data_IF_399843887635
#
_entry.id   IF_399843887635
#
_cell.length_a   1.000
_cell.length_b   1.000
_cell.length_c   1.000
_cell.angle_alpha   90.00
_cell.angle_beta   90.00
_cell.angle_gamma   90.00
#
_symmetry.space_group_name_H-M   'P 1'
#
loop_
_entity.id
_entity.type
_entity.pdbx_description
1 polymer ?
#
# COMPACT_ATOMS: atom_id res chain seq x y z
N UNK A 1 -40.88 -41.24 -94.41
CA UNK A 1 -42.10 -39.90 -94.60
C UNK A 1 -42.03 -38.51 -94.69
N UNK A 2 -41.52 -37.89 -95.11
CA UNK A 2 -41.91 -36.17 -95.58
C UNK A 2 -42.51 -35.49 -94.66
N UNK A 3 -41.65 -33.77 -94.53
CA UNK A 3 -41.41 -33.31 -95.10
C UNK A 3 -40.24 -31.91 -94.65
N UNK A 4 -39.38 -31.35 -95.65
CA UNK A 4 -38.64 -30.51 -95.54
C UNK A 4 -39.69 -29.32 -95.70
N UNK A 5 -38.68 -28.14 -94.85
CA UNK A 5 -38.84 -26.93 -95.18
C UNK A 5 -37.92 -26.11 -94.73
N UNK A 6 -37.00 -25.51 -95.49
CA UNK A 6 -36.28 -24.72 -95.79
C UNK A 6 -36.16 -22.96 -95.33
N UNK A 7 -34.88 -22.56 -94.94
CA UNK A 7 -34.56 -21.27 -94.29
C UNK A 7 -34.97 -20.01 -94.39
N UNK A 8 -35.00 -19.27 -93.04
CA UNK A 8 -35.35 -17.43 -93.52
C UNK A 8 -33.71 -17.23 -92.89
N UNK A 9 -32.58 -16.39 -93.30
CA UNK A 9 -31.61 -15.76 -92.70
C UNK A 9 -31.82 -14.63 -92.04
N UNK A 10 -31.93 -13.74 -91.10
CA UNK A 10 -31.98 -12.33 -90.74
C UNK A 10 -30.88 -12.45 -89.99
N UNK A 11 -30.23 -11.19 -90.54
CA UNK A 11 -28.85 -10.54 -90.08
C UNK A 11 -29.55 -9.52 -89.40
N UNK A 12 -29.22 -9.74 -87.64
CA UNK A 12 -29.89 -8.48 -86.91
C UNK A 12 -28.41 -7.84 -86.72
N UNK A 13 -27.84 -6.70 -87.27
CA UNK A 13 -26.81 -5.83 -86.55
C UNK A 13 -27.37 -5.73 -85.08
N UNK A 14 -26.44 -5.95 -84.11
CA UNK A 14 -26.33 -5.32 -82.74
C UNK A 14 -25.47 -4.17 -82.83
N UNK A 15 -25.72 -3.24 -82.61
CA UNK A 15 -25.41 -1.68 -82.32
C UNK A 15 -24.72 -1.79 -80.83
N UNK A 16 -23.28 -2.04 -80.64
CA UNK A 16 -22.83 -2.19 -79.25
C UNK A 16 -23.16 -0.51 -78.97
N UNK A 17 -23.60 -0.12 -78.16
CA UNK A 17 -23.98 0.96 -77.28
C UNK A 17 -22.93 0.82 -75.83
N UNK A 18 -21.46 1.32 -76.25
CA UNK A 18 -20.37 1.52 -75.10
C UNK A 18 -21.29 2.00 -73.76
N UNK A 19 -21.62 1.23 -73.30
CA UNK A 19 -22.21 2.19 -71.09
C UNK A 19 -20.34 2.29 -71.02
N UNK A 20 -20.53 3.50 -70.34
CA UNK A 20 -19.68 4.19 -69.70
C UNK A 20 -19.16 3.25 -68.66
N UNK A 21 -18.18 2.48 -68.31
CA UNK A 21 -17.66 1.84 -67.43
C UNK A 21 -17.05 2.99 -66.15
N UNK A 22 -18.20 2.49 -64.83
CA UNK A 22 -18.29 3.52 -63.74
C UNK A 22 -17.46 3.13 -62.90
N UNK A 23 -15.79 3.52 -63.07
CA UNK A 23 -15.10 3.01 -61.91
C UNK A 23 -15.78 3.08 -60.79
N UNK A 24 -15.86 2.30 -59.82
CA UNK A 24 -16.37 2.55 -58.72
C UNK A 24 -15.13 2.39 -57.89
N UNK A 25 -15.09 3.80 -57.10
CA UNK A 25 -14.01 3.90 -56.31
C UNK A 25 -14.35 3.23 -55.25
N UNK A 26 -13.32 2.49 -55.24
CA UNK A 26 -13.04 0.96 -54.25
C UNK A 26 -12.89 2.30 -52.86
N UNK A 27 -13.60 2.31 -52.17
CA UNK A 27 -13.39 3.13 -50.68
C UNK A 27 -12.80 1.83 -49.75
N UNK A 28 -11.27 2.01 -49.83
CA UNK A 28 -11.00 1.07 -48.62
C UNK A 28 -11.51 0.96 -47.05
N UNK A 29 -11.84 -0.24 -46.70
CA UNK A 29 -12.56 0.09 -45.35
C UNK A 29 -11.67 0.58 -44.66
N UNK A 30 -12.38 1.86 -43.42
CA UNK A 30 -11.59 2.17 -42.12
C UNK A 30 -11.53 1.19 -41.48
N UNK A 31 -9.90 1.10 -41.63
CA UNK A 31 -9.56 0.37 -40.27
C UNK A 31 -10.25 -0.48 -39.21
N UNK A 32 -10.64 -1.05 -38.38
CA UNK A 32 -11.44 -1.50 -37.67
C UNK A 32 -11.01 -0.62 -36.37
N UNK A 33 -11.94 -0.13 -35.60
CA UNK A 33 -11.07 0.78 -34.53
C UNK A 33 -10.20 0.03 -33.67
N UNK A 34 -9.20 0.74 -32.99
CA UNK A 34 -8.42 -0.50 -32.17
C UNK A 34 -9.06 -1.07 -30.73
N UNK A 35 -9.30 -2.28 -30.83
CA UNK A 35 -9.87 -2.96 -29.32
C UNK A 35 -9.06 -2.01 -28.47
N UNK A 36 -10.85 -1.98 -27.43
CA UNK A 36 -10.87 -0.74 -26.34
C UNK A 36 -9.91 -1.62 -25.91
N UNK A 37 -8.98 -1.03 -25.18
CA UNK A 37 -8.18 -1.37 -23.97
C UNK A 37 -8.53 -1.86 -22.86
N UNK A 38 -8.58 -2.87 -22.49
CA UNK A 38 -8.89 -3.20 -20.95
C UNK A 38 -7.71 -2.98 -20.05
N UNK A 39 -8.41 -1.71 -19.25
CA UNK A 39 -7.30 -1.54 -18.30
C UNK A 39 -7.65 -2.60 -17.04
N UNK A 40 -6.98 -2.57 -16.65
CA UNK A 40 -7.04 -3.92 -15.13
C UNK A 40 -6.72 -5.08 -14.89
N UNK A 41 -5.97 -5.24 -13.57
CA UNK A 41 -5.53 -6.90 -13.44
C UNK A 41 -4.77 -6.63 -12.47
N UNK A 42 -4.34 -8.25 -11.86
CA UNK A 42 -3.89 -8.13 -10.61
C UNK A 42 -2.38 -7.65 -10.11
N UNK A 43 -1.75 -7.29 -9.51
CA UNK A 43 -0.03 -7.27 -9.13
C UNK A 43 0.25 -7.69 -7.66
N UNK A 44 1.40 -8.01 -7.96
CA UNK A 44 2.16 -8.27 -6.60
C UNK A 44 3.02 -7.21 -6.01
N UNK A 45 3.65 -7.08 -4.99
CA UNK A 45 4.21 -6.20 -4.85
C UNK A 45 5.26 -6.63 -3.42
N UNK A 46 6.46 -6.31 -3.29
CA UNK A 46 7.32 -6.32 -2.47
C UNK A 46 8.35 -5.01 -2.45
N UNK A 47 7.89 -4.56 -1.08
CA UNK A 47 8.52 -3.29 -0.53
C UNK A 47 9.86 -3.30 0.62
N UNK A 48 10.80 -2.42 1.00
CA UNK A 48 11.28 -1.97 1.80
C UNK A 48 11.95 -0.79 1.63
N UNK A 49 11.33 -0.88 3.40
CA UNK A 49 10.47 0.43 4.27
C UNK A 49 11.50 1.10 5.29
N UNK A 50 11.79 1.78 5.41
CA UNK A 50 12.43 2.67 6.96
C UNK A 50 11.66 3.38 7.65
N UNK A 51 11.70 3.29 9.06
CA UNK A 51 10.50 4.45 9.53
C UNK A 51 11.37 4.85 10.54
N UNK A 52 10.79 6.01 11.12
CA UNK A 52 10.55 6.70 12.67
C UNK A 52 9.35 6.67 13.38
N UNK A 53 9.28 6.23 14.64
CA UNK A 53 8.12 6.34 14.83
C UNK A 53 8.27 7.21 16.22
N UNK A 54 6.94 8.35 15.84
CA UNK A 54 7.10 9.08 17.01
C UNK A 54 5.78 8.04 18.31
N UNK A 55 7.07 8.10 19.23
CA UNK A 55 6.05 7.23 20.62
C UNK A 55 5.21 8.63 21.94
N UNK A 56 4.15 8.00 21.87
CA UNK A 56 2.88 9.32 21.83
C UNK A 56 2.90 8.75 23.87
N UNK A 57 3.69 8.24 24.20
CA UNK A 57 3.57 7.92 25.94
C UNK A 57 3.19 6.98 26.07
N UNK A 58 3.31 6.39 27.65
CA UNK A 58 2.59 5.28 28.50
C UNK A 58 2.27 5.24 30.12
N UNK A 59 1.23 5.12 30.51
CA UNK A 59 1.03 4.88 31.79
C UNK A 59 0.83 3.39 32.58
N UNK A 60 0.79 3.21 33.68
CA UNK A 60 1.29 1.71 34.44
C UNK A 60 0.14 2.59 35.75
N UNK A 61 -0.17 0.88 35.99
CA UNK A 61 -0.69 0.66 37.82
C UNK A 61 0.69 0.67 38.24
N UNK A 62 0.32 1.40 39.57
CA UNK A 62 0.93 1.33 41.05
C UNK A 62 0.12 1.02 41.88
N UNK A 63 0.76 -0.17 42.59
CA UNK A 63 0.16 -0.65 44.06
C UNK A 63 0.67 -0.36 45.51
N UNK A 64 0.42 0.85 46.07
CA UNK A 64 0.61 1.34 46.99
C UNK A 64 -0.45 0.64 48.29
N UNK A 65 -0.54 0.71 49.43
CA UNK A 65 -0.94 -0.08 50.42
C UNK A 65 -1.23 1.02 51.66
N UNK A 66 -2.57 0.78 52.06
CA UNK A 66 -3.38 1.93 52.78
C UNK A 66 -2.49 1.46 54.32
N UNK A 67 -3.53 2.56 55.54
CA UNK A 67 -2.78 2.16 56.81
C UNK A 67 -2.76 0.48 57.25
N UNK A 68 -3.91 0.36 56.68
CA UNK A 68 -4.44 -1.48 57.56
C UNK A 68 -3.90 -1.82 56.16
N UNK A 69 -3.20 -1.98 55.63
CA UNK A 69 -2.30 -3.49 54.94
C UNK A 69 -3.39 -3.53 52.88
N UNK A 70 -4.37 -3.14 53.20
CA UNK A 70 -4.96 -3.19 51.60
C UNK A 70 -4.37 -2.13 50.52
N UNK A 71 -4.37 -3.02 49.37
CA UNK A 71 -4.13 -2.60 47.84
C UNK A 71 -4.63 -1.48 47.77
N UNK A 72 -3.94 -0.28 47.32
CA UNK A 72 -4.60 1.11 46.64
C UNK A 72 -3.64 1.02 45.66
N UNK A 73 -4.81 0.68 44.61
CA UNK A 73 -4.45 0.59 43.04
C UNK A 73 -4.24 2.52 42.46
N UNK A 74 -2.99 3.09 41.69
CA UNK A 74 -2.84 4.48 41.55
C UNK A 74 -2.42 3.88 40.01
N UNK A 75 -1.61 5.17 39.21
CA UNK A 75 -1.51 5.04 38.29
C UNK A 75 -0.51 6.26 38.02
N UNK A 76 0.59 6.22 37.54
CA UNK A 76 1.80 6.91 37.03
C UNK A 76 2.61 6.82 35.04
N UNK A 77 2.94 7.80 34.95
CA UNK A 77 3.46 7.52 33.31
C UNK A 77 4.72 7.86 33.16
N UNK A 78 5.24 7.43 31.98
CA UNK A 78 6.57 7.38 31.88
C UNK A 78 6.74 8.98 31.68
N UNK A 79 8.39 9.43 31.82
CA UNK A 79 8.36 11.30 31.81
C UNK A 79 9.22 10.97 30.80
N UNK A 80 9.53 9.83 30.07
CA UNK A 80 10.22 10.02 28.52
C UNK A 80 10.25 8.83 28.08
N UNK A 81 9.83 8.45 26.49
CA UNK A 81 9.85 7.19 25.76
C UNK A 81 10.43 7.94 24.54
N UNK A 82 11.28 6.98 23.81
CA UNK A 82 11.95 6.84 22.47
C UNK A 82 12.50 5.83 21.85
N UNK A 83 11.46 5.74 20.79
CA UNK A 83 11.31 4.39 19.59
C UNK A 83 12.48 4.65 18.59
N UNK A 84 13.51 4.18 18.95
CA UNK A 84 14.91 4.04 17.37
C UNK A 84 14.28 3.89 16.20
N UNK A 85 14.68 4.01 14.91
CA UNK A 85 14.52 4.09 13.92
C UNK A 85 14.66 2.60 13.29
N UNK A 86 14.00 1.88 12.65
CA UNK A 86 13.82 0.59 11.83
C UNK A 86 13.61 0.13 10.81
N UNK A 87 14.19 -0.51 9.87
CA UNK A 87 13.76 -1.09 8.64
C UNK A 87 12.45 -2.26 9.15
N UNK A 88 11.91 -2.25 7.48
CA UNK A 88 10.74 -2.90 7.37
C UNK A 88 10.70 -3.97 6.26
N UNK A 89 10.25 -4.63 5.61
CA UNK A 89 9.60 -5.72 4.44
C UNK A 89 8.16 -5.87 4.57
N UNK A 90 7.90 -5.51 3.09
CA UNK A 90 6.35 -5.79 3.14
C UNK A 90 6.50 -6.45 1.82
N UNK A 91 5.03 -7.29 2.09
CA UNK A 91 4.33 -7.90 0.47
C UNK A 91 3.36 -7.67 0.27
N UNK A 92 2.68 -7.35 -0.75
CA UNK A 92 0.98 -7.06 -1.19
C UNK A 92 0.58 -7.61 -2.19
N UNK A 93 -0.58 -7.76 -2.50
CA UNK A 93 -1.39 -8.27 -3.56
C UNK A 93 -2.68 -7.29 -4.00
N UNK A 94 -3.04 -6.90 -4.98
CA UNK A 94 -3.47 -5.94 -5.48
C UNK A 94 -4.03 -6.28 -6.88
N UNK A 95 -5.54 -5.19 -6.83
CA UNK A 95 -5.88 -5.38 -8.42
C UNK A 95 -5.83 -3.69 -8.88
N UNK A 96 -5.45 -3.48 -10.10
CA UNK A 96 -5.86 -2.09 -10.87
C UNK A 96 -7.43 -2.28 -11.61
N UNK A 97 -8.01 -1.08 -10.84
CA UNK A 97 -9.39 -1.38 -11.16
C UNK A 97 -9.56 -0.60 -12.72
N UNK A 98 -8.55 0.49 -12.53
CA UNK A 98 -8.66 1.12 -14.20
C UNK A 98 -7.38 2.22 -13.88
N UNK A 99 -7.40 3.46 -14.93
CA UNK A 99 -6.12 4.27 -15.03
C UNK A 99 -5.41 4.73 -14.07
N UNK A 100 -6.91 4.91 -12.95
CA UNK A 100 -6.59 5.83 -11.74
C UNK A 100 -6.94 5.64 -10.29
N UNK A 101 -7.04 4.19 -10.35
CA UNK A 101 -8.12 3.34 -8.78
C UNK A 101 -7.37 2.26 -9.04
N UNK A 102 -6.45 2.01 -7.94
CA UNK A 102 -6.17 0.80 -7.72
C UNK A 102 -6.14 0.18 -5.91
N UNK A 103 -6.32 -1.12 -5.99
CA UNK A 103 -6.45 -1.49 -4.17
C UNK A 103 -5.76 -2.55 -4.09
N UNK A 104 -4.99 -2.62 -2.66
CA UNK A 104 -3.85 -4.12 -2.56
C UNK A 104 -4.52 -4.06 -1.31
N UNK A 105 -4.21 -5.61 -0.37
CA UNK A 105 -3.88 -5.67 0.70
C UNK A 105 -2.40 -6.19 0.86
N UNK A 106 -1.64 -5.29 1.85
CA UNK A 106 -0.21 -5.58 2.73
C UNK A 106 0.06 -6.27 3.35
N UNK A 107 0.98 -6.81 3.70
CA UNK A 107 1.44 -7.19 5.09
C UNK A 107 2.95 -6.77 5.18
N UNK A 108 3.33 -6.17 5.88
CA UNK A 108 4.84 -5.42 6.29
C UNK A 108 5.41 -5.81 8.04
N UNK A 109 6.08 -6.52 7.81
CA UNK A 109 6.78 -6.47 9.38
C UNK A 109 7.98 -5.59 9.44
N UNK A 110 7.71 -5.20 10.65
CA UNK A 110 8.73 -4.09 11.64
C UNK A 110 9.59 -4.86 12.19
N UNK A 111 11.08 -4.88 11.86
CA UNK A 111 12.08 -5.30 12.82
C UNK A 111 11.87 -4.43 13.91
N UNK A 112 12.65 -5.62 14.61
CA UNK A 112 12.92 -4.80 16.43
C UNK A 112 13.39 -3.83 16.33
N UNK A 113 12.88 -2.71 17.31
CA UNK A 113 12.44 -1.28 17.82
C UNK A 113 13.35 -0.78 18.90
N UNK A 114 14.42 -0.76 19.13
CA UNK A 114 14.58 -0.85 20.46
C UNK A 114 13.68 0.91 20.80
N UNK A 115 13.87 0.20 22.00
CA UNK A 115 12.76 1.60 23.13
C UNK A 115 13.71 1.72 24.88
N UNK A 116 14.10 3.43 24.59
CA UNK A 116 14.20 4.20 25.41
C UNK A 116 13.53 5.03 26.45
N UNK A 117 13.17 4.46 27.36
CA UNK A 117 12.05 5.44 28.60
C UNK A 117 12.98 6.11 29.76
N UNK A 118 12.03 6.67 30.54
CA UNK A 118 12.20 7.05 32.02
C UNK A 118 11.24 7.14 32.94
N UNK A 119 11.04 6.66 34.08
CA UNK A 119 10.12 7.29 34.85
C UNK A 119 10.29 7.91 35.92
N UNK A 120 9.67 8.68 36.74
CA UNK A 120 9.88 9.41 37.90
C UNK A 120 9.24 9.08 39.52
N UNK A 121 9.74 9.05 40.13
CA UNK A 121 9.28 8.70 41.54
C UNK A 121 9.89 8.90 43.05
N UNK A 122 9.17 8.32 43.85
CA UNK A 122 9.70 8.45 45.12
C UNK A 122 9.98 7.35 45.59
N UNK A 123 11.48 7.10 45.91
CA UNK A 123 12.02 6.12 46.36
C UNK A 123 12.33 6.31 47.85
N UNK A 124 11.65 5.87 48.85
CA UNK A 124 11.95 5.82 50.43
C UNK A 124 11.89 7.44 50.91
N UNK A 125 11.39 8.35 50.25
CA UNK A 125 11.39 9.77 50.36
C UNK A 125 12.40 10.78 49.48
N UNK A 126 13.06 9.87 48.80
CA UNK A 126 14.02 10.75 47.61
C UNK A 126 14.01 10.53 46.52
N UNK A 127 13.60 11.42 45.38
CA UNK A 127 13.13 11.50 44.11
C UNK A 127 14.67 10.22 43.61
N UNK A 128 13.55 9.28 42.72
CA UNK A 128 14.30 8.81 42.09
C UNK A 128 13.91 8.71 40.70
N UNK A 129 14.63 8.37 39.59
CA UNK A 129 14.50 8.20 37.86
C UNK A 129 14.43 6.44 37.89
N UNK A 130 14.08 5.96 36.82
CA UNK A 130 14.53 4.61 36.06
C UNK A 130 15.15 5.30 34.75
N UNK A 131 15.75 4.06 34.41
CA UNK A 131 16.21 3.99 33.39
C UNK A 131 15.50 2.79 32.69
N UNK A 132 14.58 2.64 31.71
CA UNK A 132 13.24 1.50 31.13
C UNK A 132 14.07 1.62 29.89
N UNK A 133 14.09 -0.20 29.46
CA UNK A 133 14.67 -0.49 28.26
C UNK A 133 13.58 -1.80 27.92
N UNK A 134 13.07 -1.69 26.39
CA UNK A 134 12.64 -3.13 25.68
C UNK A 134 12.59 -2.90 24.44
N UNK A 135 12.26 -3.89 23.51
CA UNK A 135 12.09 -3.50 22.21
C UNK A 135 10.41 -4.20 21.72
N UNK A 136 10.42 -3.68 20.64
CA UNK A 136 9.27 -3.91 19.95
C UNK A 136 9.03 -4.09 18.10
N UNK A 137 8.40 -5.39 18.40
CA UNK A 137 8.20 -5.30 16.65
C UNK A 137 6.99 -5.68 16.59
N UNK A 138 6.80 -5.74 15.02
CA UNK A 138 4.94 -5.11 14.76
C UNK A 138 4.98 -5.70 13.11
N UNK A 139 3.78 -6.80 13.48
CA UNK A 139 3.02 -6.85 11.67
C UNK A 139 2.53 -5.64 11.47
N UNK A 140 2.07 -5.24 10.31
CA UNK A 140 0.56 -3.98 9.77
C UNK A 140 0.13 -4.97 9.12
N UNK A 141 -1.17 -4.94 8.83
CA UNK A 141 -1.89 -5.61 7.75
C UNK A 141 -2.89 -4.35 7.53
N UNK A 142 -2.47 -4.47 5.89
CA UNK A 142 -3.49 -3.11 5.65
C UNK A 142 -4.13 -3.48 4.01
N UNK A 143 -5.34 -2.82 4.41
CA UNK A 143 -6.36 -2.16 3.00
C UNK A 143 -6.00 -0.97 2.91
N UNK A 144 -5.65 -0.93 1.34
CA UNK A 144 -4.87 0.19 0.93
C UNK A 144 -5.84 0.53 -0.36
N UNK A 145 -6.36 1.99 -0.58
CA UNK A 145 -6.91 2.38 -1.89
C UNK A 145 -5.88 3.64 -2.34
N UNK A 146 -5.90 3.23 -3.51
CA UNK A 146 -4.69 4.50 -3.97
C UNK A 146 -5.56 4.89 -5.47
N UNK A 147 -5.33 6.18 -5.63
CA UNK A 147 -5.30 7.24 -6.84
C UNK A 147 -3.98 7.85 -7.07
N UNK A 148 -3.78 6.87 -8.66
CA UNK A 148 -2.94 7.34 -9.63
C UNK A 148 -3.25 8.75 -10.19
N UNK A 149 -2.43 9.41 -10.79
CA UNK A 149 -2.40 10.69 -11.35
C UNK A 149 -2.30 11.07 -12.18
N UNK A 150 -2.36 9.96 -13.13
CA UNK A 150 -2.10 10.03 -14.61
C UNK A 150 -0.55 9.86 -14.63
N UNK A 151 0.19 9.39 -16.01
CA UNK A 151 1.34 8.74 -16.29
C UNK A 151 2.26 9.94 -17.19
N UNK A 152 3.46 10.84 -16.18
CA UNK A 152 4.20 11.84 -17.21
C UNK A 152 5.60 11.07 -17.59
N UNK A 153 5.92 11.05 -18.83
CA UNK A 153 7.45 10.44 -18.89
C UNK A 153 7.61 9.20 -18.03
N UNK A 154 6.57 7.91 -17.70
CA UNK A 154 6.92 7.07 -17.37
C UNK A 154 6.74 7.15 -15.85
N UNK A 155 6.69 8.44 -15.45
CA UNK A 155 6.22 8.74 -13.88
C UNK A 155 4.74 8.75 -13.60
N UNK A 156 4.40 7.84 -12.40
CA UNK A 156 2.55 7.86 -12.10
C UNK A 156 2.85 7.99 -10.61
N UNK A 157 2.70 9.71 -10.34
CA UNK A 157 2.48 10.28 -8.99
C UNK A 157 0.85 9.21 -8.49
N UNK A 158 1.18 9.28 -7.19
CA UNK A 158 -0.59 8.40 -6.65
C UNK A 158 -0.39 9.01 -5.63
N UNK A 159 -1.58 9.04 -4.69
CA UNK A 159 -1.91 9.28 -3.21
C UNK A 159 -2.83 8.14 -2.51
N UNK A 160 -2.67 7.92 -1.54
CA UNK A 160 -3.28 6.60 -0.93
C UNK A 160 -3.93 6.65 0.32
N UNK A 161 -4.65 5.73 1.01
CA UNK A 161 -5.21 5.31 2.24
C UNK A 161 -5.57 4.13 2.60
N UNK A 162 -5.56 3.82 3.54
CA UNK A 162 -5.01 2.48 4.01
C UNK A 162 -5.94 1.99 5.16
N UNK A 163 -6.37 1.25 5.55
CA UNK A 163 -6.80 1.00 7.43
C UNK A 163 -6.86 -0.83 7.51
N UNK A 164 -6.29 -1.11 8.73
CA UNK A 164 -6.20 -2.37 9.38
C UNK A 164 -6.18 -2.68 10.68
N UNK A 165 -4.91 -3.71 11.06
CA UNK A 165 -4.11 -4.11 12.05
C UNK A 165 -3.52 -4.07 11.45
N UNK A 166 -2.60 -3.77 13.31
CA UNK A 166 -1.56 -4.37 13.60
C UNK A 166 -1.00 -4.66 14.92
N UNK A 167 -0.40 -6.21 14.85
CA UNK A 167 -0.18 -7.14 15.57
C UNK A 167 1.37 -6.32 16.25
N UNK A 168 1.45 -6.12 17.67
CA UNK A 168 2.39 -5.19 18.30
C UNK A 168 2.86 -6.10 19.48
N UNK A 169 3.75 -6.48 19.36
CA UNK A 169 4.72 -7.04 20.38
C UNK A 169 6.09 -6.56 21.16
N UNK A 170 5.60 -6.46 22.32
CA UNK A 170 6.53 -5.35 23.47
C UNK A 170 7.56 -6.76 23.78
N UNK A 171 8.43 -7.09 23.93
CA UNK A 171 9.56 -7.42 24.91
C UNK A 171 9.29 -7.15 25.99
N UNK A 172 10.34 -8.10 27.51
CA UNK A 172 10.44 -7.76 28.65
C UNK A 172 11.07 -6.22 28.57
N UNK A 173 10.22 -5.82 30.18
CA UNK A 173 10.40 -4.57 30.21
C UNK A 173 11.75 -4.44 31.32
N UNK A 174 13.21 -4.01 30.70
CA UNK A 174 14.18 -4.02 32.22
C UNK A 174 13.98 -2.70 32.86
N UNK A 175 13.18 -2.41 33.89
CA UNK A 175 13.26 -1.25 34.53
C UNK A 175 14.54 -0.91 35.67
N UNK A 176 14.88 -0.32 35.64
CA UNK A 176 16.36 0.20 36.60
C UNK A 176 16.69 1.30 37.21
N UNK A 177 16.40 0.88 38.64
CA UNK A 177 16.03 2.18 39.55
C UNK A 177 17.58 2.00 40.33
N UNK A 178 18.93 3.24 40.74
CA UNK A 178 19.76 2.84 41.22
C UNK A 178 20.55 1.74 41.57
N UNK A 179 20.77 1.02 40.23
CA UNK A 179 21.34 0.03 40.01
C UNK A 179 20.79 -1.31 40.15
N UNK A 180 19.16 -1.38 40.37
CA UNK A 180 18.46 -2.88 40.72
C UNK A 180 17.84 -2.80 39.66
N UNK A 181 17.50 -3.82 38.58
CA UNK A 181 16.96 -4.15 37.63
C UNK A 181 15.52 -4.65 38.05
N UNK A 182 14.29 -4.35 37.71
CA UNK A 182 12.93 -5.16 37.91
C UNK A 182 12.64 -5.65 36.51
N UNK A 183 12.56 -6.79 36.08
CA UNK A 183 11.95 -7.24 35.03
C UNK A 183 10.42 -7.36 35.04
N UNK A 184 9.74 -6.62 33.66
CA UNK A 184 8.01 -6.73 33.69
C UNK A 184 8.50 -7.88 32.40
N UNK A 185 7.68 -8.66 32.28
CA UNK A 185 7.11 -9.66 30.92
C UNK A 185 6.67 -8.44 29.79
N UNK A 186 6.67 -8.76 28.83
CA UNK A 186 6.04 -7.94 27.85
C UNK A 186 4.58 -8.44 27.27
N UNK A 187 4.28 -8.12 26.43
CA UNK A 187 2.41 -8.23 25.98
C UNK A 187 2.87 -8.13 24.82
N UNK A 188 1.52 -8.58 23.81
CA UNK A 188 1.60 -8.76 22.10
C UNK A 188 -0.32 -8.71 22.28
N UNK A 189 -0.36 -7.59 20.97
CA UNK A 189 -1.97 -7.38 20.88
C UNK A 189 -2.00 -7.32 19.54
N UNK A 190 -3.53 -6.69 18.92
CA UNK A 190 -3.68 -6.52 18.00
C UNK A 190 -4.62 -5.61 17.99
N UNK A 191 -3.98 -4.51 17.12
CA UNK A 191 -4.39 -2.88 17.20
C UNK A 191 -5.05 -2.51 16.29
N UNK A 192 -6.14 -1.66 16.00
CA UNK A 192 -6.35 -0.51 15.26
C UNK A 192 -5.61 -0.06 14.15
N UNK A 193 -4.92 -0.21 13.08
CA UNK A 193 -4.32 1.04 12.50
C UNK A 193 -4.90 1.70 11.10
N UNK A 194 -4.46 2.60 10.63
CA UNK A 194 -4.69 3.49 9.78
C UNK A 194 -3.12 4.17 9.00
N UNK A 195 -3.32 4.33 7.87
CA UNK A 195 -2.42 5.03 6.99
C UNK A 195 -2.47 6.17 6.04
N UNK A 196 -1.76 6.88 5.80
CA UNK A 196 -2.08 7.81 4.15
C UNK A 196 -0.66 7.29 3.52
N UNK A 197 -0.68 7.93 2.33
CA UNK A 197 0.56 7.12 1.72
C UNK A 197 0.29 8.55 0.61
N UNK A 198 1.49 8.33 -0.04
CA UNK A 198 2.25 9.46 -1.30
C UNK A 198 3.41 8.74 -2.11
N UNK A 199 3.42 8.66 -3.28
CA UNK A 199 4.44 8.56 -3.68
C UNK A 199 4.38 8.42 -5.59
N UNK A 200 5.60 7.71 -5.78
CA UNK A 200 5.28 7.66 -7.37
C UNK A 200 5.72 6.64 -7.96
N UNK A 201 5.18 5.90 -9.15
CA UNK A 201 5.42 4.86 -9.21
C UNK A 201 5.94 4.97 -10.67
N UNK A 202 7.50 4.22 -10.89
CA UNK A 202 8.13 4.51 -12.34
C UNK A 202 8.41 3.00 -13.43
N UNK A 203 8.19 3.74 -14.51
CA UNK A 203 7.95 2.27 -15.25
C UNK A 203 9.61 1.53 -15.87
N UNK A 204 10.11 0.70 -15.23
CA UNK A 204 10.99 -0.25 -15.46
C UNK A 204 10.73 -0.87 -16.79
N UNK A 205 9.81 -1.63 -16.94
CA UNK A 205 9.06 -2.75 -18.36
C UNK A 205 7.95 -2.27 -18.39
N UNK A 206 7.45 -3.04 -19.36
CA UNK A 206 5.49 -3.14 -19.57
C UNK A 206 5.02 -3.36 -18.21
N UNK A 207 5.64 -4.24 -17.77
CA UNK A 207 4.80 -5.54 -16.39
C UNK A 207 5.55 -4.86 -14.96
N UNK A 208 6.45 -3.93 -15.04
CA UNK A 208 7.70 -3.87 -13.81
C UNK A 208 8.09 -2.53 -13.37
N UNK A 209 7.40 -2.08 -12.18
CA UNK A 209 7.30 -0.65 -11.64
C UNK A 209 8.13 -0.72 -10.44
N UNK A 210 8.62 0.10 -10.44
CA UNK A 210 9.35 0.95 -9.14
C UNK A 210 8.45 2.04 -8.78
N UNK A 211 8.46 1.38 -7.20
CA UNK A 211 7.42 2.16 -6.76
C UNK A 211 8.46 2.91 -5.53
N UNK A 212 8.13 4.28 -5.70
CA UNK A 212 8.67 4.80 -4.45
C UNK A 212 8.26 5.70 -3.50
N UNK A 213 7.98 6.15 -2.37
CA UNK A 213 7.03 6.47 -1.77
C UNK A 213 7.50 6.77 -0.29
N UNK A 214 6.32 7.95 0.36
CA UNK A 214 6.15 8.02 2.09
C UNK A 214 4.85 7.32 2.29
N UNK A 215 4.24 7.01 3.41
CA UNK A 215 3.70 6.30 4.17
C UNK A 215 3.84 6.95 5.98
N UNK A 216 2.88 7.28 6.20
CA UNK A 216 2.70 8.15 7.68
C UNK A 216 1.34 7.47 8.24
N UNK A 217 1.65 6.54 9.54
CA UNK A 217 0.54 5.76 10.05
C UNK A 217 0.44 5.63 11.35
N UNK A 218 -0.34 5.46 11.47
CA UNK A 218 -1.40 5.75 13.03
C UNK A 218 -1.24 4.33 13.77
N UNK A 219 -1.41 4.14 14.61
CA UNK A 219 -1.78 2.42 15.63
C UNK A 219 -1.99 2.86 16.83
N UNK A 220 -3.20 2.46 17.25
CA UNK A 220 -3.85 2.87 18.24
C UNK A 220 -2.94 1.81 19.63
N UNK A 221 -2.99 2.82 20.80
CA UNK A 221 -2.56 2.70 21.77
C UNK A 221 -3.08 0.89 22.46
N UNK A 222 -2.32 0.16 23.34
CA UNK A 222 -2.75 -0.77 23.87
C UNK A 222 -1.77 -1.49 24.74
N UNK A 223 -1.66 -2.62 25.40
CA UNK A 223 -0.46 -3.11 26.71
C UNK A 223 0.65 -3.11 26.13
N UNK A 224 1.25 -2.34 26.94
CA UNK A 224 3.05 -2.77 26.76
C UNK A 224 3.64 -3.51 27.50
N UNK A 225 3.55 -3.96 28.86
CA UNK A 225 3.95 -4.62 29.51
C UNK A 225 3.02 -5.08 30.51
N UNK A 226 2.93 -6.41 31.47
CA UNK A 226 2.62 -6.77 32.17
C UNK A 226 3.12 -6.55 34.04
N UNK A 227 2.38 -7.08 34.90
CA UNK A 227 2.85 -6.91 36.01
C UNK A 227 4.29 -7.60 36.60
N UNK A 228 5.25 -6.86 36.89
CA UNK A 228 6.38 -7.14 37.16
C UNK A 228 6.08 -8.61 38.80
N UNK A 229 6.55 -9.67 38.26
CA UNK A 229 6.33 -11.14 39.77
C UNK A 229 7.21 -10.80 40.75
N UNK A 230 7.15 -9.42 41.40
CA UNK A 230 8.03 -9.01 42.25
C UNK A 230 7.27 -8.42 43.67
N UNK A 231 7.21 -8.73 44.78
CA UNK A 231 6.43 -7.82 45.84
C UNK A 231 6.46 -6.58 45.40
N UNK A 232 5.51 -5.52 45.36
CA UNK A 232 5.06 -4.15 45.52
C UNK A 232 5.79 -3.95 43.88
N UNK A 233 5.86 -4.59 42.86
CA UNK A 233 6.03 -4.51 41.26
C UNK A 233 4.89 -3.44 40.79
N UNK A 234 5.30 -2.91 39.86
CA UNK A 234 4.08 -1.83 39.04
C UNK A 234 4.02 -2.72 37.79
N UNK A 235 2.66 -2.31 37.29
CA UNK A 235 2.03 -2.61 35.80
C UNK A 235 0.76 -3.13 36.28
N UNK A 236 -0.25 -3.49 35.13
CA UNK A 236 0.11 -3.80 33.85
C UNK A 236 0.74 -1.96 33.27
N UNK A 237 1.66 -2.13 32.19
CA UNK A 237 2.00 -0.38 31.68
C UNK A 237 0.57 -0.42 30.19
N UNK A 238 0.65 0.32 29.64
CA UNK A 238 -0.17 0.89 28.44
C UNK A 238 0.10 1.64 27.62
N UNK A 239 0.69 1.71 26.32
CA UNK A 239 1.13 2.68 25.94
C UNK A 239 -0.13 3.56 24.93
N UNK A 240 -0.09 4.70 24.68
CA UNK A 240 -1.22 5.68 23.72
C UNK A 240 -0.89 5.38 22.75
N UNK A 241 -0.12 4.30 21.81
CA UNK A 241 0.21 4.33 20.48
C UNK A 241 1.44 5.04 19.80
N UNK A 242 1.20 4.81 18.82
CA UNK A 242 2.26 5.40 17.66
C UNK A 242 2.13 6.00 16.68
N UNK A 243 2.51 7.35 16.16
CA UNK A 243 2.45 7.95 14.80
C UNK A 243 3.76 7.59 13.94
N UNK A 244 3.85 6.83 12.84
CA UNK A 244 5.16 6.32 12.66
C UNK A 244 5.29 6.91 11.04
N UNK A 245 6.30 7.59 10.53
CA UNK A 245 6.81 8.33 9.27
C UNK A 245 7.61 7.27 8.41
N UNK A 246 7.58 6.61 7.32
CA UNK A 246 8.18 5.66 6.47
C UNK A 246 8.89 6.20 5.21
N UNK A 247 9.40 5.93 4.96
CA UNK A 247 10.07 6.58 3.62
C UNK A 247 10.38 4.49 2.55
N UNK A 248 9.85 4.59 1.60
CA UNK A 248 9.35 3.57 0.95
C UNK A 248 9.95 3.19 -0.34
N UNK A 249 10.55 1.92 -0.73
CA UNK A 249 10.65 1.63 -2.18
C UNK A 249 10.63 0.49 -2.69
N UNK A 250 9.88 -0.11 -3.31
CA UNK A 250 9.31 -1.24 -3.50
C UNK A 250 9.17 -1.65 -5.07
N UNK A 251 9.01 -2.76 -5.58
CA UNK A 251 8.70 -3.22 -6.96
C UNK A 251 7.08 -3.98 -6.92
N UNK A 252 6.62 -3.54 -8.16
CA UNK A 252 5.24 -4.34 -8.45
C UNK A 252 5.56 -4.57 -9.56
N UNK A 253 5.01 -5.89 -10.14
CA UNK A 253 4.84 -6.79 -11.12
C UNK A 253 2.74 -6.78 -11.06
N UNK A 254 2.80 -6.18 -12.46
CA UNK A 254 1.33 -6.29 -13.07
C UNK A 254 1.44 -7.27 -13.89
N UNK A 255 -0.01 -8.49 -13.80
CA UNK A 255 0.24 -9.34 -14.37
C UNK A 255 -1.14 -9.35 -15.68
N UNK A 256 -1.52 -7.97 -15.43
CA UNK A 256 -2.34 -7.16 -17.00
C UNK A 256 -1.67 -6.30 -18.27
N UNK A 257 -2.99 -5.50 -18.52
CA UNK A 257 -2.49 -5.03 -19.39
C UNK A 257 -1.62 -3.56 -18.56
N UNK A 258 -0.43 -3.28 -18.82
CA UNK A 258 0.30 -2.40 -18.24
C UNK A 258 -0.26 -1.02 -18.65
N UNK A 259 -0.48 -0.11 -17.66
CA UNK A 259 -0.67 1.35 -18.14
C UNK A 259 1.10 2.00 -18.04
N UNK A 260 2.20 1.29 -18.11
CA UNK A 260 3.46 1.98 -18.51
C UNK A 260 3.26 1.74 -20.35
N UNK A 261 2.73 1.01 -20.96
CA UNK A 261 2.65 1.33 -22.71
C UNK A 261 2.27 3.02 -23.26
N UNK A 262 2.63 3.17 -23.98
CA UNK A 262 2.18 4.59 -24.57
C UNK A 262 1.03 4.36 -24.86
N UNK A 263 -0.01 5.31 -24.90
CA UNK A 263 -1.29 5.59 -25.19
C UNK A 263 -1.40 5.55 -26.67
N UNK A 264 -1.79 4.28 -27.25
CA UNK A 264 -1.85 4.48 -28.98
C UNK A 264 -2.58 5.58 -29.35
N UNK A 265 -1.32 5.81 -30.29
CA UNK A 265 -1.46 7.10 -31.13
C UNK A 265 -2.58 6.77 -32.39
N UNK A 266 -3.79 8.29 -31.84
CA UNK A 266 -4.76 8.04 -32.63
C UNK A 266 -4.46 8.21 -34.22
N UNK A 267 -4.95 6.93 -35.03
CA UNK A 267 -5.07 6.57 -36.42
C UNK A 267 -5.46 7.97 -37.52
N UNK A 268 -4.75 8.58 -37.53
CA UNK A 268 -5.08 9.95 -38.56
C UNK A 268 -5.18 9.53 -40.04
N UNK A 269 -6.73 8.89 -40.73
CA UNK A 269 -7.06 8.41 -41.58
C UNK A 269 -6.20 9.89 -42.36
N UNK A 270 -5.08 9.03 -43.37
CA UNK A 270 -4.85 10.09 -44.70
C UNK A 270 -6.19 10.60 -45.33
N UNK A 271 -5.58 11.77 -45.45
CA UNK A 271 -6.35 12.41 -46.14
C UNK A 271 -6.89 12.27 -47.65
N UNK A 272 -7.93 12.26 -47.65
CA UNK A 272 -8.43 11.95 -49.59
C UNK A 272 -8.09 12.43 -50.53
N UNK A 273 -7.62 11.73 -51.75
CA UNK A 273 -6.52 12.06 -52.49
C UNK A 273 -7.41 12.93 -53.31
N UNK A 274 -7.11 14.28 -53.73
CA UNK A 274 -7.59 15.12 -53.73
C UNK A 274 -7.60 15.23 -55.48
N UNK A 275 -8.43 14.41 -56.29
CA UNK A 275 -8.34 14.75 -58.29
C UNK A 275 -8.47 15.67 -58.35
N UNK A 276 -7.19 16.42 -58.74
CA UNK A 276 -7.82 17.40 -59.90
C UNK A 276 -8.37 17.23 -61.29
#
# INVERSE_FOLDING_TARGET
>A
MFKFIKPVLAAALFAFAGLPASAADYVEPAPPPPAPVEFGGWYIRGDVDYHWTDFRGADYITYGVTCCGAPLPGSNSFSTGDLDGSASLGLGVGYQINDYLRTDLTADYWFDQDFDGSTSGDCAGVPCTSHDTTSMSTWLLLANAYADLGTYYGFTPYVGAGIGGAHVKWDELHNTISGVTTVHPGDEDWRFAWALMAGTSYCLTDNLKLDVGYRYSHINGGRMFELAPVPGGAGPGFDDGFNTHEARAGLRYDFGNSTCAPAPVPYEPPAPAVYK
#
